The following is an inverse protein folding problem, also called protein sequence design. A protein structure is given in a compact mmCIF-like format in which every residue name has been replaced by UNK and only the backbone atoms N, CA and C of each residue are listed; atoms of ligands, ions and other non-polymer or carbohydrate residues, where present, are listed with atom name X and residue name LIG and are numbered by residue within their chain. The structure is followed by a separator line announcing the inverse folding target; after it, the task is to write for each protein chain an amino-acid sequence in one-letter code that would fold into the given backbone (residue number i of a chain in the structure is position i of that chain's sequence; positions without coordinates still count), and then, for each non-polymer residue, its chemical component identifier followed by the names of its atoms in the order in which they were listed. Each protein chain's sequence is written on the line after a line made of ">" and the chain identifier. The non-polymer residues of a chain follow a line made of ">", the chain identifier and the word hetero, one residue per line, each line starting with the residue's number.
data_IF_249312334381
#
_entry.id   IF_249312334381
#
_cell.length_a   1.000
_cell.length_b   1.000
_cell.length_c   1.000
_cell.angle_alpha   90.00
_cell.angle_beta   90.00
_cell.angle_gamma   90.00
#
_symmetry.space_group_name_H-M   'P 1'
#
loop_
_entity.id
_entity.type
_entity.pdbx_description
1 polymer ?
#
# COMPACT_ATOMS: atom_id res chain seq x y z
N UNK A 1 4.11 -2.37 -8.64
CA UNK A 1 3.76 -2.96 -7.82
C UNK A 1 4.88 -3.26 -6.92
N UNK A 2 4.69 -3.16 -5.59
CA UNK A 2 5.64 -3.43 -4.44
C UNK A 2 5.79 -4.28 -3.27
N UNK A 3 7.00 -4.81 -3.26
CA UNK A 3 6.80 -6.27 -2.95
C UNK A 3 7.96 -6.09 -1.79
N UNK A 4 7.52 -6.59 -0.27
CA UNK A 4 8.57 -6.45 0.72
C UNK A 4 8.37 -7.80 1.53
N UNK A 5 9.28 -8.54 1.30
CA UNK A 5 9.79 -9.53 2.59
C UNK A 5 10.52 -9.17 3.74
N UNK A 6 10.24 -9.20 5.20
CA UNK A 6 11.03 -9.18 6.35
C UNK A 6 10.92 -10.54 6.97
N UNK A 7 12.13 -10.63 7.71
CA UNK A 7 12.33 -11.74 8.39
C UNK A 7 12.52 -11.13 9.93
N UNK A 8 11.32 -11.27 10.63
CA UNK A 8 11.22 -10.29 12.07
C UNK A 8 11.27 -11.31 13.08
N UNK A 9 11.84 -10.91 14.34
CA UNK A 9 11.42 -11.58 15.61
C UNK A 9 11.24 -10.59 16.55
N UNK A 10 10.76 -11.08 17.62
CA UNK A 10 10.20 -9.95 18.85
C UNK A 10 11.81 -10.07 19.56
N UNK A 11 12.43 -8.52 20.21
CA UNK A 11 13.06 -8.39 20.99
C UNK A 11 12.95 -8.69 22.46
N UNK A 12 11.98 -9.26 22.92
CA UNK A 12 11.37 -8.97 23.82
C UNK A 12 10.91 -10.32 24.39
N UNK A 13 11.13 -11.67 25.48
CA UNK A 13 10.94 -12.51 25.79
C UNK A 13 9.80 -12.83 26.08
N UNK A 14 8.69 -11.40 26.63
CA UNK A 14 7.37 -11.53 26.81
C UNK A 14 6.87 -9.71 26.20
N UNK A 15 5.64 -10.33 25.18
CA UNK A 15 4.87 -9.45 24.72
C UNK A 15 3.76 -9.10 26.07
N UNK A 16 3.94 -8.10 26.31
CA UNK A 16 2.65 -7.58 27.65
C UNK A 16 1.63 -7.21 26.64
N UNK A 17 1.09 -6.82 25.43
CA UNK A 17 -0.01 -6.05 24.92
C UNK A 17 -0.64 -7.48 24.85
N UNK A 18 0.07 -8.74 24.21
CA UNK A 18 -0.87 -10.06 24.01
C UNK A 18 -0.57 -10.76 25.47
N UNK A 19 -0.06 -10.82 26.55
CA UNK A 19 0.10 -11.30 27.55
C UNK A 19 0.57 -12.25 27.51
N UNK A 20 1.56 -12.92 26.65
CA UNK A 20 2.60 -13.84 26.44
C UNK A 20 4.18 -13.66 26.15
N UNK A 21 4.36 -15.00 26.08
CA UNK A 21 5.96 -15.01 25.17
C UNK A 21 5.98 -14.82 24.23
N UNK A 22 6.92 -14.64 23.77
CA UNK A 22 7.26 -14.50 22.13
C UNK A 22 8.72 -15.09 21.90
N UNK A 23 9.16 -16.47 21.08
CA UNK A 23 10.19 -16.62 20.90
C UNK A 23 10.43 -17.09 19.24
N UNK A 24 9.14 -16.73 18.75
CA UNK A 24 8.89 -17.01 17.53
C UNK A 24 9.36 -16.00 16.20
N UNK A 25 10.00 -16.43 15.47
CA UNK A 25 10.76 -15.60 14.49
C UNK A 25 9.11 -16.20 13.23
N UNK A 26 8.98 -14.93 12.86
CA UNK A 26 7.81 -14.24 11.79
C UNK A 26 8.72 -14.28 10.08
N UNK A 27 7.26 -14.58 8.68
CA UNK A 27 7.51 -13.59 7.95
C UNK A 27 6.72 -13.07 7.59
N UNK A 28 7.22 -11.58 7.37
CA UNK A 28 6.16 -10.47 7.21
C UNK A 28 6.19 -10.27 5.80
N UNK A 29 5.27 -10.42 5.13
CA UNK A 29 4.91 -9.76 3.67
C UNK A 29 4.12 -8.19 3.49
N UNK A 30 4.81 -7.91 2.66
CA UNK A 30 3.99 -6.26 2.58
C UNK A 30 3.88 -6.45 1.15
N UNK A 31 2.65 -5.64 0.45
CA UNK A 31 2.47 -6.08 -0.82
C UNK A 31 1.47 -4.18 -1.28
N UNK A 32 2.33 -3.51 -2.23
CA UNK A 32 1.73 -2.76 -2.16
C UNK A 32 1.38 -2.94 -4.35
N UNK A 33 -0.24 -2.08 -4.49
CA UNK A 33 -0.36 -1.94 -5.67
C UNK A 33 -0.79 -0.56 -6.01
N UNK A 34 -0.57 0.24 -7.13
CA UNK A 34 -1.48 1.25 -7.64
C UNK A 34 -2.26 1.32 -9.10
N UNK A 35 -3.15 1.88 -8.43
CA UNK A 35 -4.09 1.92 -9.59
C UNK A 35 -4.18 3.63 -10.10
N UNK A 36 -4.08 3.79 -11.56
CA UNK A 36 -4.37 5.36 -11.76
C UNK A 36 -4.75 5.56 -13.16
N UNK A 37 -5.71 6.05 -13.58
CA UNK A 37 -6.22 6.40 -15.17
C UNK A 37 -6.20 7.69 -15.23
N UNK A 38 -6.07 8.09 -16.42
CA UNK A 38 -5.92 8.99 -16.92
C UNK A 38 -6.75 10.05 -17.48
N UNK A 39 -7.67 10.98 -17.53
CA UNK A 39 -8.34 11.35 -17.62
C UNK A 39 -8.14 12.92 -18.38
N UNK A 40 -8.49 12.50 -20.40
CA UNK A 40 -8.09 14.10 -21.11
C UNK A 40 -9.12 14.94 -20.69
N UNK A 41 -8.62 15.82 -20.74
CA UNK A 41 -9.72 17.04 -20.90
C UNK A 41 -9.14 17.77 -21.98
N UNK A 42 -10.10 17.67 -23.35
CA UNK A 42 -9.91 18.37 -24.21
C UNK A 42 -10.66 19.88 -23.88
N UNK A 43 -9.98 21.07 -24.38
CA UNK A 43 -10.93 22.11 -24.48
C UNK A 43 -11.49 22.40 -25.71
N UNK A 44 -12.65 22.38 -25.36
CA UNK A 44 -13.57 22.61 -26.95
C UNK A 44 -13.35 23.88 -27.32
N UNK A 45 -12.53 24.20 -28.16
CA UNK A 45 -12.42 25.27 -29.35
C UNK A 45 -14.65 25.55 -29.35
N UNK A 46 -14.67 26.79 -28.80
CA UNK A 46 -16.04 27.13 -28.98
C UNK A 46 -16.30 27.58 -30.54
N UNK A 47 -16.14 26.72 -31.60
CA UNK A 47 -16.29 27.14 -32.96
C UNK A 47 -17.75 27.84 -32.52
N UNK A 48 -17.88 29.16 -33.35
CA UNK A 48 -19.34 29.96 -33.37
C UNK A 48 -20.22 29.28 -33.46
N UNK A 49 -21.42 29.00 -32.36
CA UNK A 49 -22.46 28.43 -33.58
C UNK A 49 -23.49 29.55 -34.04
N UNK A 50 -23.22 29.27 -34.99
CA UNK A 50 -23.83 30.26 -36.40
C UNK A 50 -25.10 28.98 -36.71
N UNK A 51 -26.41 29.53 -36.45
CA UNK A 51 -27.49 28.86 -36.87
C UNK A 51 -28.54 29.50 -36.61
#
# INVERSE_FOLDING_TARGET
>A
MNFVWGFTQGRRDYLYDLQRSDAGARNDLLLGFKIGWTLPIYRKHAEEVYY
#
